data_IF_668608415979
#
_entry.id   IF_668608415979
#
_cell.length_a   1.000
_cell.length_b   1.000
_cell.length_c   1.000
_cell.angle_alpha   90.00
_cell.angle_beta   90.00
_cell.angle_gamma   90.00
#
_symmetry.space_group_name_H-M   'P 1'
#
loop_
_entity.id
_entity.type
_entity.pdbx_description
1 polymer ?
#
# COMPACT_ATOMS: atom_id res chain seq x y z
N UNK A 1 7.09 20.11 9.03
CA UNK A 1 7.03 18.41 9.35
C UNK A 1 7.67 18.12 8.01
N UNK A 2 8.06 17.09 8.19
CA UNK A 2 8.82 16.34 6.91
C UNK A 2 8.15 15.20 6.19
N UNK A 3 7.76 15.44 5.18
CA UNK A 3 6.66 14.67 4.69
C UNK A 3 7.02 13.21 5.02
N UNK A 4 5.91 12.14 5.27
CA UNK A 4 5.99 10.69 5.11
C UNK A 4 7.27 10.25 4.21
N UNK A 5 8.25 9.59 4.74
CA UNK A 5 8.96 8.38 3.96
C UNK A 5 8.11 7.44 3.48
N UNK A 6 7.93 7.16 1.62
CA UNK A 6 7.44 6.03 1.52
C UNK A 6 8.17 5.25 0.97
N UNK A 7 7.70 3.70 1.02
CA UNK A 7 8.37 2.26 0.89
C UNK A 7 7.49 1.73 -0.24
N UNK A 8 8.36 1.90 -1.57
CA UNK A 8 7.59 0.81 -2.51
C UNK A 8 7.96 -0.45 -2.19
N UNK A 9 6.36 -1.07 -2.33
CA UNK A 9 6.08 -2.08 -2.42
C UNK A 9 5.37 -2.87 -3.31
N UNK A 10 5.87 -3.10 -4.62
CA UNK A 10 5.46 -3.84 -5.87
C UNK A 10 4.94 -5.30 -5.64
N UNK A 11 3.25 -5.30 -6.01
CA UNK A 11 2.74 -6.79 -5.58
C UNK A 11 2.40 -7.36 -7.00
N UNK A 12 2.68 -6.67 -7.80
CA UNK A 12 2.19 -7.20 -9.80
C UNK A 12 2.99 -8.27 -9.69
N UNK A 13 4.32 -9.14 -9.20
CA UNK A 13 4.97 -10.31 -9.28
C UNK A 13 4.44 -11.12 -8.37
N UNK A 14 3.81 -10.61 -7.28
CA UNK A 14 2.86 -11.96 -6.92
C UNK A 14 1.62 -12.60 -7.69
N UNK A 15 1.14 -11.23 -7.72
CA UNK A 15 -0.21 -11.63 -8.40
C UNK A 15 -0.16 -12.34 -9.65
N UNK A 16 0.74 -12.10 -10.17
CA UNK A 16 1.40 -12.41 -11.55
C UNK A 16 1.61 -14.00 -11.04
N UNK A 17 1.84 -14.82 -9.97
CA UNK A 17 2.09 -15.95 -9.77
C UNK A 17 1.26 -16.69 -9.42
N UNK A 18 0.06 -16.04 -9.05
CA UNK A 18 -1.15 -16.25 -8.42
C UNK A 18 -0.97 -16.14 -6.88
N UNK A 19 -0.18 -15.47 -6.45
CA UNK A 19 0.22 -15.50 -4.71
C UNK A 19 -0.94 -14.33 -4.29
N UNK A 20 -1.06 -14.90 -3.01
CA UNK A 20 -2.24 -13.31 -2.28
C UNK A 20 -1.15 -12.65 -2.12
N UNK A 21 -1.38 -11.09 -2.13
CA UNK A 21 -0.34 -10.43 -1.48
C UNK A 21 -0.69 -9.53 -0.38
N UNK A 22 -1.91 -10.01 0.46
CA UNK A 22 -2.58 -9.33 1.48
C UNK A 22 -1.58 -9.60 2.24
N UNK A 23 -1.35 -10.53 2.82
CA UNK A 23 -0.70 -11.25 3.56
C UNK A 23 0.85 -10.20 4.06
N UNK A 24 1.73 -10.17 2.50
CA UNK A 24 2.64 -9.58 2.54
C UNK A 24 2.49 -8.02 3.16
N UNK A 25 1.81 -7.59 1.82
CA UNK A 25 1.49 -6.22 2.02
C UNK A 25 1.24 -5.82 4.13
N UNK A 26 0.00 -6.33 4.74
CA UNK A 26 0.41 -6.38 6.01
C UNK A 26 1.37 -6.44 6.66
N UNK A 27 1.87 -7.46 6.75
CA UNK A 27 3.35 -7.60 7.31
C UNK A 27 4.14 -6.14 6.88
N UNK A 28 4.17 -6.03 6.05
CA UNK A 28 5.25 -3.98 5.63
C UNK A 28 4.18 -3.12 6.85
N UNK A 29 3.03 -2.98 6.47
CA UNK A 29 2.45 -1.96 7.41
C UNK A 29 2.45 -2.21 8.82
N UNK A 30 2.05 -3.66 9.25
CA UNK A 30 2.37 -3.82 11.08
C UNK A 30 4.33 -3.49 11.44
N UNK A 31 4.87 -3.06 9.99
CA UNK A 31 6.43 -2.93 10.41
C UNK A 31 6.68 -1.27 10.03
N UNK A 32 5.60 -0.93 9.90
CA UNK A 32 5.84 0.64 9.79
C UNK A 32 6.07 1.54 11.29
N UNK A 33 7.26 2.10 10.93
CA UNK A 33 7.42 3.24 12.40
C UNK A 33 7.05 4.24 11.89
N UNK A 34 6.18 5.22 13.46
CA UNK A 34 5.68 6.62 12.88
C UNK A 34 6.64 7.30 12.30
N UNK A 35 5.48 8.26 11.50
CA UNK A 35 6.73 9.12 9.89
C UNK A 35 6.64 8.08 8.87
N UNK A 36 6.58 7.03 9.00
CA UNK A 36 7.31 6.33 7.39
C UNK A 36 5.85 5.67 6.82
N UNK A 37 5.70 5.39 5.80
CA UNK A 37 4.53 4.57 4.65
C UNK A 37 5.37 3.86 3.98
N UNK A 38 4.44 3.10 3.26
CA UNK A 38 4.41 2.01 2.68
C UNK A 38 3.69 2.92 0.89
N UNK A 39 4.10 2.21 -0.31
CA UNK A 39 3.23 2.78 -1.25
C UNK A 39 3.32 1.50 -1.78
N UNK A 40 1.94 1.32 -2.14
CA UNK A 40 1.53 -0.87 -3.00
C UNK A 40 1.12 0.23 -4.14
N UNK A 41 2.25 -1.14 -5.08
CA UNK A 41 1.65 -1.05 -6.46
C UNK A 41 0.95 -2.10 -7.08
N UNK A 42 -0.02 -2.31 -7.39
CA UNK A 42 -1.09 -3.15 -7.91
C UNK A 42 -2.09 -2.95 -8.93
N UNK A 43 -1.89 -3.60 -10.07
CA UNK A 43 -2.49 -3.53 -11.42
C UNK A 43 -4.18 -3.16 -11.30
N UNK A 44 -4.89 -3.20 -10.57
CA UNK A 44 -6.08 -2.59 -10.04
C UNK A 44 -5.94 -1.74 -8.52
N UNK A 45 -7.26 -1.00 -8.48
CA UNK A 45 -7.50 -0.21 -6.99
C UNK A 45 -8.02 -1.19 -6.05
N UNK A 46 -7.19 -1.43 -5.05
CA UNK A 46 -7.50 -2.57 -4.10
C UNK A 46 -8.22 -1.32 -3.27
N UNK A 47 -9.66 -1.66 -3.49
CA UNK A 47 -10.48 -0.82 -2.35
C UNK A 47 -10.95 -1.97 -1.10
N UNK A 48 -10.95 -2.84 -0.77
CA UNK A 48 -11.11 -3.26 0.46
C UNK A 48 -10.26 -3.30 1.33
N UNK A 49 -8.69 -3.75 1.19
CA UNK A 49 -7.42 -3.30 1.55
C UNK A 49 -7.68 -1.39 2.28
N UNK A 50 -7.46 -0.87 1.47
CA UNK A 50 -7.79 0.71 1.61
C UNK A 50 -8.86 0.78 3.07
N UNK A 51 -10.11 0.48 2.63
CA UNK A 51 -11.16 0.61 3.43
C UNK A 51 -10.62 -0.56 5.03
N UNK A 52 -10.01 -1.20 5.24
CA UNK A 52 -9.35 -1.95 5.82
C UNK A 52 -9.07 -1.53 7.23
N UNK A 53 -7.64 -0.69 6.51
CA UNK A 53 -6.29 0.17 6.85
C UNK A 53 -6.86 1.42 7.28
N UNK A 54 -7.60 2.11 6.73
CA UNK A 54 -8.47 3.15 7.00
C UNK A 54 -9.40 3.17 8.39
N UNK A 55 -9.68 1.63 8.51
CA UNK A 55 -10.97 1.26 9.81
C UNK A 55 -9.46 0.81 10.90
N UNK A 56 -8.52 0.88 10.73
CA UNK A 56 -7.46 0.28 11.58
C UNK A 56 -6.22 1.70 11.80
N UNK A 57 -7.21 3.25 11.21
CA UNK A 57 -6.16 4.36 11.62
C UNK A 57 -5.07 4.26 10.63
N UNK A 58 -4.87 3.85 9.72
CA UNK A 58 -4.30 4.15 8.74
C UNK A 58 -4.66 5.78 7.73
N UNK A 59 -4.14 6.51 7.46
CA UNK A 59 -4.02 7.51 6.42
C UNK A 59 -3.70 6.57 4.78
N UNK A 60 -4.47 6.49 3.90
CA UNK A 60 -4.45 5.92 2.61
C UNK A 60 -4.63 7.22 1.32
N UNK A 61 -4.00 7.01 0.54
CA UNK A 61 -3.87 7.89 -0.82
C UNK A 61 -3.28 6.67 -2.26
N UNK A 62 -4.44 7.03 -3.25
CA UNK A 62 -4.19 6.37 -4.62
C UNK A 62 -4.16 7.37 -5.61
N UNK A 63 -3.27 6.62 -6.63
CA UNK A 63 -3.30 7.57 -8.37
C UNK A 63 -2.67 6.71 -9.09
N UNK A 64 -3.35 6.87 -10.27
CA UNK A 64 -3.27 5.94 -11.15
C UNK A 64 -1.83 6.15 -12.07
N UNK A 65 -1.46 4.88 -12.18
CA UNK A 65 -0.36 6.00 -13.08
C UNK A 65 -0.28 5.48 -14.36
N UNK A 66 0.72 5.72 -14.96
CA UNK A 66 0.61 6.01 -16.87
C UNK A 66 1.00 4.33 -16.58
N UNK A 67 1.70 3.75 -16.59
CA UNK A 67 1.70 2.62 -17.25
C UNK A 67 0.08 1.39 -16.60
N UNK A 68 -0.77 2.13 -16.32
CA UNK A 68 -2.05 1.14 -15.99
C UNK A 68 -2.32 1.02 -14.74
N UNK A 69 -1.19 0.92 -13.37
CA UNK A 69 -1.27 0.28 -12.32
C UNK A 69 -1.64 1.48 -11.42
N UNK A 70 -2.14 0.78 -10.05
CA UNK A 70 -2.22 2.00 -8.91
C UNK A 70 -1.06 2.09 -8.56
N UNK A 71 -0.83 3.05 -7.76
CA UNK A 71 -0.26 3.58 -6.48
C UNK A 71 -1.28 3.61 -5.43
N UNK A 72 -0.73 2.96 -4.31
CA UNK A 72 -1.66 3.31 -3.14
C UNK A 72 -0.55 3.53 -1.66
N UNK A 73 -0.72 4.62 -1.31
CA UNK A 73 -0.08 5.04 -0.07
C UNK A 73 -0.74 4.73 1.50
N UNK A 74 -0.07 4.33 1.87
CA UNK A 74 -0.38 3.73 3.38
C UNK A 74 0.82 4.21 4.62
N UNK A 75 0.20 5.02 5.02
CA UNK A 75 1.06 6.02 6.81
C UNK A 75 0.19 6.15 8.03
N UNK A 76 0.96 6.09 9.14
CA UNK A 76 -0.17 6.53 10.16
C UNK A 76 0.88 7.69 10.38
N UNK A 77 -0.28 8.51 11.07
CA UNK A 77 0.41 9.51 12.32
C UNK A 77 1.12 8.98 13.44
#
# INVERSE_FOLDING_TARGET
>A
MAAPKFKVFDVRPLLARGEEPFAAIRAQVDRLAPGRGLTVVAPFLPAPLIELLKAEGFHSTFEHRTDGAWSVGFWKD
#
